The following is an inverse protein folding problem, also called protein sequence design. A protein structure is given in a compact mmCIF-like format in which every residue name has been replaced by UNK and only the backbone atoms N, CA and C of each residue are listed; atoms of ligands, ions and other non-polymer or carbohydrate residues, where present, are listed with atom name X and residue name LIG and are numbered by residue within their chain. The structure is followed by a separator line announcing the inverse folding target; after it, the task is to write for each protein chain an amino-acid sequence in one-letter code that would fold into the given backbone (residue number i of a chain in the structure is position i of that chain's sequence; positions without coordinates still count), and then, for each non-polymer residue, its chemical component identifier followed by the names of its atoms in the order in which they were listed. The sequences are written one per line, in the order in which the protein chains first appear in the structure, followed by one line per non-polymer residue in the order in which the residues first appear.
data_IF_784778213002
#
_entry.id   IF_784778213002
#
_cell.length_a   1.000
_cell.length_b   1.000
_cell.length_c   1.000
_cell.angle_alpha   90.00
_cell.angle_beta   90.00
_cell.angle_gamma   90.00
#
_symmetry.space_group_name_H-M   'P 1'
#
loop_
_entity.id
_entity.type
_entity.pdbx_description
1 polymer ?
#
# COMPACT_ATOMS: atom_id res chain seq x y z
N UNK A 1 -21.26 -6.23 -6.62
CA UNK A 1 -19.96 -6.95 -7.47
C UNK A 1 -19.12 -6.28 -7.18
N UNK A 2 -18.93 -4.76 -7.53
CA UNK A 2 -17.46 -4.36 -7.22
C UNK A 2 -16.68 -4.41 -5.73
N UNK A 3 -17.48 -4.28 -4.86
CA UNK A 3 -16.83 -4.50 -3.40
C UNK A 3 -16.15 -6.27 -3.68
N UNK A 4 -16.77 -7.15 -4.00
CA UNK A 4 -16.49 -8.53 -4.00
C UNK A 4 -14.93 -8.76 -4.85
N UNK A 5 -14.96 -7.91 -6.02
CA UNK A 5 -14.28 -8.07 -6.37
C UNK A 5 -12.63 -7.34 -6.01
N UNK A 6 -12.94 -6.02 -5.11
CA UNK A 6 -11.53 -5.58 -4.54
C UNK A 6 -11.23 -6.32 -3.46
N UNK A 7 -12.31 -7.23 -2.61
CA UNK A 7 -11.67 -7.60 -1.44
C UNK A 7 -11.04 -9.14 -1.93
N UNK A 8 -11.48 -9.22 -3.17
CA UNK A 8 -10.78 -10.89 -3.97
C UNK A 8 -9.16 -10.25 -3.54
N UNK A 9 -9.06 -9.11 -4.54
CA UNK A 9 -7.79 -8.82 -5.02
C UNK A 9 -7.25 -8.64 -3.65
N UNK A 10 -7.27 -8.11 -2.54
CA UNK A 10 -6.80 -7.46 -1.36
C UNK A 10 -6.28 -8.83 -0.85
N UNK A 11 -7.16 -9.58 -0.37
CA UNK A 11 -6.92 -11.39 0.01
C UNK A 11 -5.86 -12.28 -0.71
N UNK A 12 -5.25 -12.07 -2.58
CA UNK A 12 -4.35 -12.13 -3.59
C UNK A 12 -3.10 -11.57 -2.88
N UNK A 13 -2.57 -9.98 -2.84
CA UNK A 13 -2.24 -9.20 -2.10
C UNK A 13 -1.51 -9.47 -0.60
N UNK A 14 -2.57 -9.72 0.38
CA UNK A 14 -2.03 -10.40 1.55
C UNK A 14 -1.16 -11.27 1.82
N UNK A 15 -1.82 -12.59 0.52
CA UNK A 15 -1.19 -13.84 0.24
C UNK A 15 0.16 -13.68 0.18
N UNK A 16 0.59 -12.46 -1.10
CA UNK A 16 1.77 -12.26 -1.67
C UNK A 16 2.81 -11.46 -1.03
N UNK A 17 2.54 -11.01 -0.66
CA UNK A 17 3.12 -9.87 0.97
C UNK A 17 3.87 -10.84 2.00
N UNK A 18 2.88 -11.56 2.31
CA UNK A 18 2.86 -12.71 3.41
C UNK A 18 4.53 -13.99 3.12
N UNK A 19 4.26 -14.21 1.65
CA UNK A 19 4.93 -15.43 1.13
C UNK A 19 6.30 -14.68 0.50
N UNK A 20 6.27 -12.85 0.22
CA UNK A 20 7.74 -11.97 0.87
C UNK A 20 8.39 -12.05 2.28
N UNK A 21 7.29 -12.52 3.33
CA UNK A 21 8.28 -12.54 4.56
C UNK A 21 7.90 -11.26 5.30
N UNK A 22 6.50 -10.31 4.64
CA UNK A 22 6.17 -9.19 5.48
C UNK A 22 4.86 -9.77 6.31
N UNK A 23 4.68 -9.31 7.18
CA UNK A 23 3.78 -8.98 8.23
C UNK A 23 2.55 -8.05 8.26
N UNK A 24 1.57 -7.98 7.75
CA UNK A 24 0.27 -7.36 6.86
C UNK A 24 -0.58 -6.92 7.71
N UNK A 25 -0.84 -5.71 8.02
CA UNK A 25 -1.92 -5.48 9.00
C UNK A 25 -2.45 -3.85 8.40
N UNK A 26 -4.06 -3.74 8.91
CA UNK A 26 -4.90 -2.90 8.12
C UNK A 26 -4.20 -1.83 8.32
N UNK A 27 -4.43 -1.05 7.36
CA UNK A 27 -4.36 0.42 6.92
C UNK A 27 -5.05 1.41 6.85
N UNK A 28 -6.66 1.26 7.58
CA UNK A 28 -7.77 2.33 7.51
C UNK A 28 -6.71 3.96 8.59
N UNK A 29 -5.98 3.78 9.44
CA UNK A 29 -5.38 4.56 9.94
C UNK A 29 -5.08 5.75 8.98
N UNK A 30 -3.97 5.67 8.34
CA UNK A 30 -3.36 5.90 7.65
C UNK A 30 -3.86 6.19 5.85
N UNK A 31 -5.25 5.61 5.84
CA UNK A 31 -6.29 5.96 4.75
C UNK A 31 -5.73 5.14 3.37
N UNK A 32 -4.91 3.78 3.57
CA UNK A 32 -4.54 3.09 3.00
C UNK A 32 -4.87 1.22 3.04
N UNK A 33 -5.09 0.46 2.25
CA UNK A 33 -5.47 -1.19 2.74
C UNK A 33 -4.21 -1.30 3.57
N UNK A 34 -3.12 -1.32 3.54
CA UNK A 34 -2.61 -2.20 3.77
C UNK A 34 -1.42 -1.80 4.63
N UNK A 35 -0.20 -2.33 6.17
CA UNK A 35 1.00 -1.87 6.38
C UNK A 35 1.58 -3.08 6.55
N UNK A 36 2.97 -2.84 6.10
CA UNK A 36 3.64 -4.24 5.66
C UNK A 36 4.94 -3.84 6.64
N UNK A 37 5.29 -4.68 7.41
CA UNK A 37 6.17 -4.61 8.62
C UNK A 37 6.75 -5.68 8.25
N UNK A 38 8.46 -5.45 8.62
CA UNK A 38 9.67 -6.12 7.75
C UNK A 38 9.80 -6.98 9.02
N UNK A 39 9.25 -7.21 9.74
CA UNK A 39 9.95 -8.08 11.08
C UNK A 39 8.13 -8.05 11.90
N UNK A 40 8.68 -8.20 13.62
CA UNK A 40 7.16 -8.75 14.04
C UNK A 40 6.89 -7.30 14.94
N UNK A 41 5.88 -6.88 14.47
CA UNK A 41 5.28 -5.60 14.41
C UNK A 41 5.25 -4.79 15.91
N UNK A 42 5.63 -5.80 17.17
CA UNK A 42 5.70 -5.05 18.56
C UNK A 42 7.09 -4.67 18.12
N UNK A 43 8.40 -4.71 17.97
CA UNK A 43 9.23 -4.77 17.71
C UNK A 43 9.95 -3.72 16.06
N UNK A 44 9.43 -3.50 15.17
CA UNK A 44 9.31 -2.79 14.56
C UNK A 44 8.46 -1.85 13.97
N UNK A 45 8.45 -0.53 13.44
CA UNK A 45 7.64 0.09 13.07
C UNK A 45 7.45 -0.30 11.05
N UNK A 46 5.92 0.00 10.99
CA UNK A 46 5.84 -0.47 9.68
C UNK A 46 6.58 0.54 8.35
N UNK A 47 7.12 -0.09 7.68
CA UNK A 47 7.66 0.22 6.33
C UNK A 47 7.29 0.90 5.66
N UNK A 48 6.36 0.22 4.97
CA UNK A 48 5.37 0.49 3.73
C UNK A 48 4.24 0.59 4.01
N UNK A 49 3.43 1.80 3.41
CA UNK A 49 1.65 2.01 3.64
C UNK A 49 1.25 1.44 1.65
N UNK A 50 0.50 0.68 1.39
CA UNK A 50 -0.05 -0.01 0.45
C UNK A 50 -1.25 0.72 0.07
N UNK A 51 -1.38 0.95 -0.85
CA UNK A 51 -2.99 1.48 -1.50
C UNK A 51 -3.11 0.55 -2.36
N UNK A 52 -4.45 -0.09 -2.85
CA UNK A 52 -4.77 -0.89 -3.66
C UNK A 52 -5.03 0.44 -4.95
N UNK A 53 -5.13 0.52 -6.01
CA UNK A 53 -5.96 1.25 -7.32
C UNK A 53 -7.36 0.82 -7.25
N UNK A 54 -8.22 1.51 -7.63
CA UNK A 54 -10.01 1.79 -7.11
C UNK A 54 -10.24 3.49 -7.86
N UNK A 55 -10.08 3.69 -8.60
CA UNK A 55 -10.32 5.02 -9.12
C UNK A 55 -9.97 6.32 -8.40
N UNK A 56 -8.88 6.22 -7.23
CA UNK A 56 -8.51 7.32 -6.54
C UNK A 56 -7.94 8.39 -7.43
N UNK A 57 -8.46 9.38 -7.30
CA UNK A 57 -7.89 10.82 -7.92
C UNK A 57 -6.43 11.23 -7.47
N UNK A 58 -6.15 12.19 -8.51
CA UNK A 58 -4.76 12.41 -8.20
C UNK A 58 -4.41 13.46 -6.89
N UNK A 59 -5.53 14.12 -6.81
CA UNK A 59 -5.70 14.53 -5.17
C UNK A 59 -5.79 14.01 -3.88
N UNK A 60 -6.74 12.62 -4.12
CA UNK A 60 -6.46 11.43 -3.32
C UNK A 60 -4.79 10.92 -2.65
N UNK A 61 -4.42 10.30 -4.41
CA UNK A 61 -2.58 9.92 -3.60
C UNK A 61 -2.02 11.02 -3.17
N UNK A 62 -1.93 12.22 -2.98
CA UNK A 62 -1.46 13.07 -2.94
C UNK A 62 -1.36 13.71 -1.17
N UNK A 63 -2.76 13.04 -0.74
CA UNK A 63 -3.27 13.33 0.45
C UNK A 63 -3.04 11.89 1.36
N UNK A 64 -2.65 11.17 0.57
CA UNK A 64 -2.28 9.85 1.27
C UNK A 64 -0.84 9.79 1.42
N UNK A 65 0.10 10.16 0.40
CA UNK A 65 1.37 10.18 0.07
C UNK A 65 1.50 11.96 1.60
N UNK A 66 0.97 12.81 1.76
CA UNK A 66 1.55 13.42 3.09
C UNK A 66 1.23 13.12 3.81
N UNK A 67 0.20 12.06 4.29
CA UNK A 67 0.20 11.14 5.67
C UNK A 67 1.03 9.84 5.78
N UNK A 68 1.37 9.22 4.77
CA UNK A 68 2.24 8.46 4.52
C UNK A 68 3.62 9.21 5.19
N UNK A 69 3.75 9.61 4.42
CA UNK A 69 5.42 10.94 4.55
C UNK A 69 5.47 11.58 6.08
N UNK A 70 4.77 11.92 6.59
CA UNK A 70 4.70 12.39 7.99
C UNK A 70 4.78 11.28 8.83
N UNK A 71 4.71 10.10 8.72
CA UNK A 71 5.09 8.71 9.82
C UNK A 71 5.85 8.00 8.98
N UNK A 72 6.44 8.47 8.08
CA UNK A 72 8.23 7.99 7.61
C UNK A 72 7.85 6.62 6.94
N UNK A 73 6.90 6.21 6.11
CA UNK A 73 6.33 5.20 5.54
C UNK A 73 6.30 5.76 3.82
N UNK A 74 6.89 4.52 2.94
CA UNK A 74 7.30 4.71 1.43
C UNK A 74 5.78 4.12 1.20
N UNK A 75 5.12 5.27 0.32
CA UNK A 75 3.76 4.33 -0.14
C UNK A 75 4.12 3.94 -1.41
N UNK A 76 3.50 2.53 -1.20
CA UNK A 76 3.53 1.44 -2.53
C UNK A 76 1.91 1.67 -2.97
N UNK A 77 2.03 2.15 -4.36
CA UNK A 77 0.36 1.50 -5.53
C UNK A 77 0.71 0.33 -5.67
N UNK A 78 -0.17 -0.40 -5.87
CA UNK A 78 -0.78 -1.53 -6.40
C UNK A 78 -1.79 -1.16 -7.53
N UNK A 79 -1.44 -1.75 -8.40
CA UNK A 79 -2.72 -1.44 -10.14
C UNK A 79 -2.69 -2.83 -10.52
N UNK A 80 -4.17 -3.09 -10.72
CA UNK A 80 -4.30 -4.74 -10.68
C UNK A 80 -4.48 -4.54 -12.16
N UNK A 81 -3.93 -5.10 -13.52
CA UNK A 81 -4.37 -5.42 -14.80
C UNK A 81 -5.52 -6.41 -14.95
N UNK A 82 -5.60 -7.00 -13.99
CA UNK A 82 -6.79 -7.99 -14.06
C UNK A 82 -6.83 -8.47 -12.94
N UNK A 83 -7.86 -9.65 -12.21
CA UNK A 83 -7.98 -10.30 -11.01
C UNK A 83 -6.59 -10.77 -10.32
N UNK A 84 -5.91 -11.20 -11.11
CA UNK A 84 -4.57 -11.60 -10.37
C UNK A 84 -3.23 -11.00 -10.46
N UNK A 85 -3.47 -10.54 -11.63
CA UNK A 85 -1.57 -10.05 -12.15
C UNK A 85 -2.02 -8.81 -11.57
N UNK A 86 -0.86 -8.11 -11.12
CA UNK A 86 -0.25 -6.47 -10.58
C UNK A 86 0.89 -6.14 -10.54
N UNK A 87 0.91 -4.76 -10.79
CA UNK A 87 2.43 -3.95 -10.90
C UNK A 87 2.43 -3.41 -9.75
N UNK A 88 3.36 -3.48 -9.10
CA UNK A 88 3.74 -2.12 -7.67
C UNK A 88 4.70 -1.37 -7.95
N UNK A 89 4.20 -0.11 -7.52
CA UNK A 89 5.09 0.92 -8.04
C UNK A 89 5.08 1.44 -6.26
N UNK A 90 6.16 2.40 -6.19
CA UNK A 90 6.88 3.18 -4.72
C UNK A 90 6.60 4.77 -5.85
N UNK A 91 5.94 5.59 -4.60
CA UNK A 91 5.67 6.52 -5.17
C UNK A 91 6.83 7.79 -3.94
N UNK A 92 7.84 7.83 -5.24
CA UNK A 92 8.13 9.23 -4.50
C UNK A 92 8.45 10.50 -4.79
N UNK A 93 8.71 11.44 -4.12
CA UNK A 93 8.80 12.68 -4.21
C UNK A 93 10.03 12.82 -5.31
N UNK A 94 9.52 13.84 -6.24
CA UNK A 94 10.86 14.15 -7.17
C UNK A 94 12.10 14.50 -6.12
N UNK A 95 13.06 14.25 -6.29
CA UNK A 95 14.73 14.85 -5.90
C UNK A 95 15.13 16.27 -6.57
N UNK A 96 13.99 17.07 -6.49
CA UNK A 96 15.27 18.26 -7.01
C UNK A 96 16.76 18.21 -6.53
N UNK A 97 17.57 17.76 -7.28
CA UNK A 97 19.25 18.49 -7.23
C UNK A 97 18.78 19.56 -7.38
N UNK A 98 19.68 20.39 -6.20
CA UNK A 98 19.74 22.39 -6.23
C UNK A 98 21.31 21.95 -6.40
#
# INVERSE_FOLDING_TARGET
MESSNLEYKKSILVSHFKSLGFQVQDGIKYGIDFLLYTDNPENVHSKYGVLVENGQSFFDLMSVQRVCNTVKKELIVVVFRNSTIFDIFSVERFLTTQ
#
